data_IF_864661452277
#
_entry.id   IF_864661452277
#
_cell.length_a   1.000
_cell.length_b   1.000
_cell.length_c   1.000
_cell.angle_alpha   90.00
_cell.angle_beta   90.00
_cell.angle_gamma   90.00
#
_symmetry.space_group_name_H-M   'P 1'
#
loop_
_entity.id
_entity.type
_entity.pdbx_description
1 polymer ?
#
# COMPACT_ATOMS: atom_id res chain seq x y z
N UNK A 1 14.61 1.58 26.83
CA UNK A 1 13.83 2.51 26.40
C UNK A 1 12.33 2.00 26.84
N UNK A 2 12.27 0.77 26.43
CA UNK A 2 10.62 0.08 26.88
C UNK A 2 10.59 0.22 28.57
N UNK A 3 11.60 0.23 29.63
CA UNK A 3 11.84 -0.85 31.05
C UNK A 3 10.99 0.47 31.18
N UNK A 4 11.74 1.78 30.78
CA UNK A 4 11.42 3.35 31.78
C UNK A 4 9.90 3.66 31.57
N UNK A 5 8.90 2.55 30.55
CA UNK A 5 7.59 3.04 30.75
C UNK A 5 7.13 2.97 32.31
N UNK A 6 5.80 3.35 32.46
CA UNK A 6 4.83 3.53 33.64
C UNK A 6 4.87 1.76 33.71
N UNK A 7 4.90 1.49 34.92
CA UNK A 7 4.27 -0.18 35.35
C UNK A 7 2.08 -0.04 34.92
N UNK A 8 2.64 -1.39 34.23
CA UNK A 8 0.68 -1.62 33.90
C UNK A 8 0.94 -0.72 32.29
N UNK A 9 1.87 -0.50 31.63
CA UNK A 9 2.02 0.21 30.34
C UNK A 9 1.95 -1.30 29.91
N UNK A 10 1.33 -0.94 27.93
CA UNK A 10 1.02 -2.29 27.48
C UNK A 10 1.59 -1.41 26.01
N UNK A 11 2.15 -2.70 25.21
CA UNK A 11 2.81 -2.70 23.84
C UNK A 11 2.43 -3.60 23.42
N UNK A 12 1.83 -3.30 21.88
CA UNK A 12 2.09 -4.05 20.84
C UNK A 12 2.94 -3.71 19.53
N UNK A 13 3.20 -5.20 19.31
CA UNK A 13 4.24 -5.10 18.22
C UNK A 13 3.93 -5.61 17.00
N UNK A 14 3.03 -4.72 15.79
CA UNK A 14 2.75 -4.98 14.90
C UNK A 14 4.15 -6.01 13.62
N UNK A 15 5.29 -5.60 13.76
CA UNK A 15 6.17 -5.76 12.46
C UNK A 15 6.80 -7.50 13.54
N UNK A 16 6.10 -7.82 14.50
CA UNK A 16 7.10 -9.49 15.06
C UNK A 16 7.19 -10.71 14.23
N UNK A 17 6.55 -10.44 13.07
CA UNK A 17 7.11 -11.64 12.08
C UNK A 17 8.27 -11.20 11.14
N UNK A 18 8.80 -9.67 11.38
CA UNK A 18 10.11 -9.54 10.54
C UNK A 18 10.66 -9.05 11.09
N UNK A 19 10.98 -9.44 12.65
CA UNK A 19 12.15 -9.27 13.48
C UNK A 19 11.73 -8.18 14.73
N UNK A 20 11.08 -7.22 14.51
CA UNK A 20 9.94 -7.27 15.67
C UNK A 20 10.69 -5.77 15.32
N UNK A 21 10.20 -4.40 15.69
CA UNK A 21 10.98 -3.14 16.33
C UNK A 21 11.08 -2.75 17.64
N UNK A 22 10.56 -4.17 18.88
CA UNK A 22 11.56 -3.84 20.07
C UNK A 22 12.45 -5.19 20.07
N UNK A 23 13.49 -5.01 20.68
CA UNK A 23 14.36 -6.40 21.34
C UNK A 23 13.67 -7.02 22.27
N UNK A 24 12.76 -7.04 23.18
CA UNK A 24 12.16 -7.71 24.23
C UNK A 24 10.58 -7.77 23.10
N UNK A 25 10.68 -8.30 22.35
CA UNK A 25 9.73 -8.62 21.13
C UNK A 25 9.95 -10.24 21.31
N UNK A 26 8.76 -10.88 21.84
CA UNK A 26 8.99 -12.28 21.68
C UNK A 26 7.59 -12.79 20.76
N UNK A 27 8.00 -13.35 19.40
CA UNK A 27 7.15 -13.54 18.64
C UNK A 27 5.99 -14.67 18.51
N UNK A 28 4.93 -14.41 18.80
CA UNK A 28 3.20 -15.17 19.13
C UNK A 28 3.09 -15.02 20.42
N UNK A 29 4.00 -14.29 21.36
CA UNK A 29 3.59 -14.43 22.38
C UNK A 29 2.93 -13.09 22.97
N UNK A 30 1.93 -13.44 24.48
CA UNK A 30 1.50 -12.28 25.02
C UNK A 30 2.49 -12.63 26.58
N UNK A 31 3.20 -11.33 26.90
CA UNK A 31 4.32 -11.63 28.12
C UNK A 31 4.28 -10.45 28.85
N UNK A 32 4.61 -10.52 30.36
CA UNK A 32 5.06 -9.16 31.41
C UNK A 32 6.41 -9.10 31.35
N UNK A 33 7.21 -7.95 31.16
CA UNK A 33 8.84 -8.01 30.94
C UNK A 33 8.99 -6.53 31.89
N UNK A 34 9.50 -6.72 32.90
CA UNK A 34 9.62 -5.62 34.21
C UNK A 34 8.30 -4.45 34.40
N UNK A 35 6.82 -5.25 34.58
CA UNK A 35 5.63 -4.54 34.76
C UNK A 35 5.34 -3.56 33.50
N UNK A 36 5.89 -4.85 32.06
CA UNK A 36 4.83 -3.94 30.86
C UNK A 36 4.58 -4.85 30.54
N UNK A 37 3.10 -5.10 29.89
CA UNK A 37 2.69 -6.29 29.41
C UNK A 37 3.16 -6.02 27.69
N UNK A 38 3.74 -6.82 26.88
CA UNK A 38 4.38 -7.35 25.42
C UNK A 38 3.06 -8.00 24.98
N UNK A 39 3.27 -7.77 23.77
CA UNK A 39 1.52 -8.11 22.99
C UNK A 39 2.72 -8.27 21.22
N UNK A 40 2.80 -9.60 21.00
CA UNK A 40 3.89 -9.91 19.80
C UNK A 40 3.25 -10.81 19.01
N UNK A 41 1.82 -10.95 18.90
CA UNK A 41 1.08 -11.65 18.18
C UNK A 41 1.49 -11.55 16.58
N UNK A 42 1.93 -12.83 15.75
CA UNK A 42 2.20 -12.47 14.56
C UNK A 42 0.89 -12.83 13.30
N UNK A 43 -0.09 -13.08 13.88
CA UNK A 43 -1.68 -13.79 13.56
C UNK A 43 -2.71 -13.11 13.75
N UNK A 44 -2.21 -11.54 14.14
CA UNK A 44 -3.48 -10.40 14.11
C UNK A 44 -4.67 -10.63 13.67
N UNK A 45 -4.68 -10.78 12.00
CA UNK A 45 -5.81 -10.77 11.61
C UNK A 45 -7.08 -12.69 11.73
N UNK A 46 -6.37 -13.24 12.03
CA UNK A 46 -6.74 -14.55 12.40
C UNK A 46 -7.64 -14.26 13.93
N UNK A 47 -7.51 -13.45 14.46
CA UNK A 47 -8.19 -12.93 15.78
C UNK A 47 -9.15 -12.41 15.20
N UNK A 48 -9.97 -11.80 14.06
CA UNK A 48 -10.59 -11.04 13.83
C UNK A 48 -11.29 -11.95 12.48
N UNK A 49 -11.17 -13.27 12.14
CA UNK A 49 -11.56 -14.08 11.14
C UNK A 49 -12.73 -13.82 10.47
N UNK A 50 -13.58 -13.14 11.28
CA UNK A 50 -15.03 -13.04 10.38
C UNK A 50 -14.74 -11.64 9.43
N UNK A 51 -13.86 -10.48 9.24
CA UNK A 51 -13.53 -9.17 9.01
C UNK A 51 -12.53 -9.93 8.07
N UNK A 52 -11.35 -10.22 8.19
CA UNK A 52 -10.32 -11.04 7.85
C UNK A 52 -10.35 -11.27 6.35
N UNK A 53 -11.20 -12.54 6.53
CA UNK A 53 -12.39 -13.23 5.63
C UNK A 53 -13.07 -12.60 4.49
N UNK A 54 -13.83 -11.51 4.81
CA UNK A 54 -14.56 -11.00 4.32
C UNK A 54 -13.91 -9.70 3.49
N UNK A 55 -13.21 -9.24 4.17
CA UNK A 55 -11.63 -8.03 3.07
C UNK A 55 -11.19 -9.02 1.87
N UNK A 56 -10.48 -10.29 2.68
CA UNK A 56 -10.23 -11.19 1.37
C UNK A 56 -10.40 -11.63 0.22
N UNK A 57 -11.81 -12.21 0.70
CA UNK A 57 -12.65 -12.43 -0.21
C UNK A 57 -13.23 -11.44 -1.15
N UNK A 58 -13.50 -10.23 -0.94
CA UNK A 58 -13.38 -9.00 -2.18
C UNK A 58 -12.51 -8.76 -2.53
N UNK A 59 -11.14 -8.74 -1.94
CA UNK A 59 -9.95 -8.86 -2.90
C UNK A 59 -9.90 -9.54 -3.67
N UNK A 60 -9.93 -11.08 -3.45
CA UNK A 60 -10.03 -12.15 -4.87
C UNK A 60 -10.85 -11.81 -5.47
N UNK A 61 -12.23 -11.41 -5.21
CA UNK A 61 -13.32 -11.26 -6.19
C UNK A 61 -13.00 -9.95 -6.90
N UNK A 62 -12.83 -9.29 -6.45
CA UNK A 62 -12.30 -8.23 -7.35
C UNK A 62 -11.04 -7.93 -8.15
N UNK A 63 -9.91 -8.94 -7.69
CA UNK A 63 -9.15 -9.57 -9.20
C UNK A 63 -9.53 -10.25 -9.73
N UNK A 64 -10.06 -11.21 -9.61
CA UNK A 64 -10.33 -12.38 -10.89
C UNK A 64 -11.54 -11.68 -11.65
N UNK A 65 -12.05 -10.51 -11.38
CA UNK A 65 -13.06 -9.62 -12.17
C UNK A 65 -12.51 -8.66 -12.94
N UNK A 66 -11.17 -7.64 -12.71
CA UNK A 66 -10.36 -7.53 -13.21
C UNK A 66 -9.54 -7.65 -14.36
N UNK A 67 -8.87 -8.92 -13.87
CA UNK A 67 -8.07 -9.45 -14.56
C UNK A 67 -8.78 -10.30 -16.07
N UNK A 68 -10.18 -11.32 -15.60
CA UNK A 68 -10.91 -11.37 -16.72
C UNK A 68 -12.14 -10.50 -17.06
N UNK A 69 -12.23 -9.28 -17.85
CA UNK A 69 -13.86 -8.62 -17.69
C UNK A 69 -14.81 -9.27 -18.20
N UNK A 70 -14.56 -10.08 -19.16
CA UNK A 70 -15.17 -11.41 -20.36
C UNK A 70 -16.10 -11.90 -19.17
N UNK A 71 -17.68 -11.82 -20.03
CA UNK A 71 -18.63 -12.78 -18.83
C UNK A 71 -18.45 -13.88 -19.12
N UNK A 72 -18.06 -14.46 -20.49
CA UNK A 72 -18.37 -15.75 -20.61
C UNK A 72 -16.91 -16.80 -20.92
N UNK A 73 -16.26 -15.95 -21.00
CA UNK A 73 -14.64 -16.59 -20.90
C UNK A 73 -13.96 -15.87 -20.24
N UNK A 74 -13.06 -16.93 -18.97
CA UNK A 74 -12.01 -16.57 -17.79
C UNK A 74 -10.38 -16.66 -18.51
N UNK A 75 -10.13 -15.79 -19.07
CA UNK A 75 -9.17 -15.19 -19.81
C UNK A 75 -8.14 -14.07 -19.97
N UNK A 76 -6.71 -14.18 -19.31
CA UNK A 76 -5.80 -12.97 -18.73
C UNK A 76 -4.43 -13.19 -20.04
N UNK A 77 -4.10 -12.48 -20.25
CA UNK A 77 -2.93 -12.79 -21.23
C UNK A 77 -1.53 -12.12 -20.47
N UNK A 78 -0.23 -12.79 -20.19
CA UNK A 78 0.83 -12.71 -19.34
C UNK A 78 1.05 -12.00 -20.48
N UNK A 79 2.36 -11.16 -20.59
CA UNK A 79 3.14 -9.95 -20.81
C UNK A 79 4.32 -9.67 -20.70
N UNK A 80 5.53 -9.99 -20.83
CA UNK A 80 6.46 -9.06 -20.54
C UNK A 80 6.77 -8.01 -20.71
N UNK A 81 6.16 -7.50 -21.77
CA UNK A 81 5.93 -6.28 -22.14
C UNK A 81 4.71 -5.10 -21.49
N UNK A 82 5.64 -4.55 -20.62
CA UNK A 82 4.33 -4.10 -19.94
C UNK A 82 5.00 -2.55 -19.56
N UNK A 83 3.80 -1.41 -19.45
CA UNK A 83 3.77 -0.45 -19.21
C UNK A 83 2.89 0.13 -17.96
N UNK A 84 3.59 0.41 -16.77
CA UNK A 84 3.16 1.25 -15.51
C UNK A 84 2.05 1.70 -15.71
N UNK A 85 0.87 1.40 -14.74
CA UNK A 85 -0.25 1.74 -14.32
C UNK A 85 -1.36 1.25 -15.27
N UNK A 86 -0.41 0.12 -16.18
CA UNK A 86 -1.76 -0.72 -17.03
C UNK A 86 -2.23 -2.17 -16.34
N UNK A 87 -2.97 -2.94 -17.06
CA UNK A 87 -3.45 -4.08 -15.92
C UNK A 87 -2.81 -4.94 -16.78
N UNK A 88 -1.79 -4.87 -17.34
CA UNK A 88 -0.63 -6.30 -17.72
C UNK A 88 0.48 -6.04 -17.19
N UNK A 89 0.94 -4.57 -16.42
CA UNK A 89 1.53 -4.74 -15.23
C UNK A 89 1.13 -5.20 -13.94
N UNK A 90 -0.07 -5.42 -13.32
CA UNK A 90 -0.78 -6.06 -12.54
C UNK A 90 -0.86 -7.42 -12.56
N UNK A 91 -0.79 -8.14 -14.07
CA UNK A 91 -1.51 -9.35 -14.03
C UNK A 91 0.29 -9.99 -14.38
N UNK A 92 1.34 -9.70 -14.74
CA UNK A 92 2.71 -10.11 -14.72
C UNK A 92 3.15 -9.96 -13.33
N UNK A 93 2.89 -8.91 -12.73
CA UNK A 93 3.11 -8.99 -11.22
C UNK A 93 2.83 -9.78 -10.52
N UNK A 94 1.65 -9.81 -10.31
CA UNK A 94 0.74 -11.19 -9.61
C UNK A 94 1.00 -12.31 -10.30
N UNK A 95 1.59 -13.25 -11.53
CA UNK A 95 1.62 -14.38 -11.84
C UNK A 95 3.16 -14.67 -11.63
N UNK A 96 3.69 -15.76 -10.59
CA UNK A 96 4.81 -16.31 -10.22
C UNK A 96 5.01 -16.79 -11.02
N UNK A 97 4.36 -18.01 -11.67
CA UNK A 97 4.69 -19.03 -12.42
C UNK A 97 3.39 -19.17 -13.25
N UNK A 98 3.94 -20.28 -14.75
CA UNK A 98 3.37 -20.08 -16.10
C UNK A 98 3.68 -21.59 -16.50
N UNK A 99 2.76 -22.81 -16.86
CA UNK A 99 2.92 -23.97 -17.50
C UNK A 99 4.36 -24.68 -16.69
N UNK A 100 3.88 -24.38 -15.48
CA UNK A 100 5.34 -25.22 -15.08
C UNK A 100 7.05 -23.94 -15.04
N UNK A 101 6.55 -23.05 -15.69
CA UNK A 101 8.07 -22.55 -14.99
C UNK A 101 7.88 -20.92 -14.50
N UNK A 102 9.06 -21.08 -13.74
CA UNK A 102 8.56 -19.93 -12.97
C UNK A 102 9.31 -18.42 -13.72
N UNK A 103 8.81 -17.28 -13.61
CA UNK A 103 8.05 -15.93 -14.08
C UNK A 103 8.65 -15.03 -13.01
N UNK A 104 9.11 -15.52 -12.04
CA UNK A 104 9.74 -14.81 -10.84
C UNK A 104 11.07 -13.84 -10.36
N UNK A 105 11.52 -12.93 -11.21
CA UNK A 105 10.76 -11.72 -10.86
C UNK A 105 10.43 -11.10 -12.15
N UNK A 106 9.82 -10.48 -11.55
CA UNK A 106 8.66 -9.68 -12.76
C UNK A 106 10.00 -8.72 -13.41
N UNK A 107 10.06 -8.73 -14.99
CA UNK A 107 10.81 -7.39 -15.30
C UNK A 107 10.27 -5.99 -14.90
N UNK A 108 11.20 -4.92 -14.92
CA UNK A 108 11.30 -3.37 -14.88
C UNK A 108 10.07 -2.72 -15.97
N UNK A 109 9.39 -2.17 -15.87
CA UNK A 109 8.55 -1.57 -16.86
C UNK A 109 8.70 -0.72 -17.61
N UNK A 110 8.63 -0.40 -19.10
CA UNK A 110 9.33 0.20 -19.89
C UNK A 110 9.18 2.03 -19.36
N UNK A 111 8.10 2.55 -19.05
CA UNK A 111 7.82 3.63 -18.16
C UNK A 111 8.00 3.82 -16.79
N UNK A 112 8.42 4.78 -16.51
CA UNK A 112 8.68 4.98 -14.58
C UNK A 112 7.28 5.84 -14.46
N UNK A 113 6.86 5.96 -13.31
CA UNK A 113 5.73 7.09 -13.19
C UNK A 113 6.77 8.84 -12.93
N UNK A 114 6.29 9.56 -13.99
CA UNK A 114 6.14 10.84 -13.57
C UNK A 114 5.64 10.96 -12.80
N UNK A 115 6.22 12.00 -11.68
CA UNK A 115 5.59 12.18 -10.47
C UNK A 115 3.91 12.76 -10.68
N UNK A 116 2.89 13.08 -10.08
CA UNK A 116 1.77 13.83 -10.09
C UNK A 116 2.53 14.93 -10.99
N UNK A 117 1.48 15.54 -12.39
CA UNK A 117 1.86 16.25 -12.82
C UNK A 117 1.43 17.35 -11.91
N UNK A 118 2.33 18.87 -11.55
CA UNK A 118 1.75 19.81 -11.07
C UNK A 118 0.66 20.34 -11.26
N UNK A 119 -0.33 20.08 -9.86
CA UNK A 119 -1.60 20.48 -10.22
C UNK A 119 -1.85 21.76 -10.92
N UNK A 120 -2.51 21.52 -11.85
CA UNK A 120 -3.09 22.92 -12.49
C UNK A 120 -3.35 24.07 -12.03
N UNK A 121 -2.77 25.29 -11.85
CA UNK A 121 -3.21 26.22 -10.95
C UNK A 121 -4.91 26.52 -11.03
N UNK A 122 -6.04 26.52 -10.27
CA UNK A 122 -6.99 26.73 -10.31
C UNK A 122 -7.43 28.04 -11.48
N UNK A 123 -8.52 28.67 -12.12
CA UNK A 123 -8.78 29.31 -12.82
C UNK A 123 -8.19 30.54 -12.30
N UNK A 124 -9.10 30.65 -10.53
CA UNK A 124 -9.36 31.36 -9.32
C UNK A 124 -7.36 32.13 -8.75
N UNK A 125 -6.58 31.04 -8.78
CA UNK A 125 -5.30 31.19 -8.63
C UNK A 125 -5.08 32.05 -9.87
N UNK A 126 -5.14 31.95 -10.90
CA UNK A 126 -4.47 32.47 -12.23
C UNK A 126 -5.02 33.83 -12.43
N UNK A 127 -6.38 33.75 -11.76
CA UNK A 127 -6.63 35.24 -11.54
C UNK A 127 -6.26 35.94 -10.20
N UNK A 128 -6.20 35.42 -9.21
CA UNK A 128 -5.38 36.38 -8.38
C UNK A 128 -4.10 36.65 -8.52
N UNK A 129 -3.30 35.51 -9.12
CA UNK A 129 -1.78 36.05 -9.70
C UNK A 129 -1.95 37.23 -10.69
N UNK A 130 -2.87 37.45 -11.92
CA UNK A 130 -3.23 38.31 -12.79
C UNK A 130 -3.55 39.90 -12.08
N UNK A 131 -4.39 39.41 -11.05
CA UNK A 131 -4.96 40.91 -10.56
C UNK A 131 -3.57 41.49 -8.92
N UNK A 132 -2.60 40.15 -8.77
CA UNK A 132 -1.34 40.52 -7.65
C UNK A 132 -0.28 41.24 -8.41
N UNK A 133 -0.20 40.90 -9.66
CA UNK A 133 0.97 41.65 -10.98
C UNK A 133 0.45 42.89 -11.50
N UNK A 134 -0.91 43.47 -10.80
CA UNK A 134 -1.38 44.94 -10.96
C UNK A 134 -0.51 45.79 -9.85
N UNK A 135 0.47 46.47 -9.98
CA UNK A 135 1.33 47.36 -9.13
C UNK A 135 -0.05 48.86 -8.65
N UNK A 136 0.06 49.02 -7.03
CA UNK A 136 -0.37 49.92 -6.95
C UNK A 136 -0.63 51.13 -7.80
N UNK A 137 0.85 52.00 -8.12
CA UNK A 137 1.40 52.78 -8.86
C UNK A 137 0.48 52.95 -10.35
N UNK A 138 0.41 51.42 -10.97
CA UNK A 138 -0.21 51.32 -12.27
C UNK A 138 -2.14 51.12 -11.72
N UNK A 139 -2.74 51.69 -10.61
CA UNK A 139 -4.49 51.25 -10.19
C UNK A 139 -4.50 52.79 -10.36
N UNK A 140 -3.77 54.00 -10.37
CA UNK A 140 -4.15 55.29 -9.50
C UNK A 140 -4.04 56.01 -10.63
N UNK A 141 -2.80 55.37 -11.87
CA UNK A 141 -3.38 56.63 -13.05
C UNK A 141 -4.22 55.91 -14.13
#
# INVERSE_FOLDING_TARGET
>A
MIESMKEGSVVVDLAAEAGGNFETTKPGELYVHKGITHIGYTDLPSRMATQASTLYSNNITKLLKAISPDKDHFYFEVKDDIDFGTMGHVIRGTVVMKDGKVIFPAPTPKNILQGSPVKQKTVAELEAEKAATITPFRKTM
#
